data_IF_961824568694
#
_entry.id   IF_961824568694
#
_cell.length_a   1.000
_cell.length_b   1.000
_cell.length_c   1.000
_cell.angle_alpha   90.00
_cell.angle_beta   90.00
_cell.angle_gamma   90.00
#
_symmetry.space_group_name_H-M   'P 1'
#
loop_
_entity.id
_entity.type
_entity.pdbx_description
1 polymer ?
#
# COMPACT_ATOMS: atom_id res chain seq x y z
N UNK A 1 -11.21 -6.32 -14.97
CA UNK A 1 -10.71 -6.73 -14.48
C UNK A 1 -9.90 -6.12 -13.69
N UNK A 2 -9.15 -6.13 -12.42
CA UNK A 2 -8.31 -5.16 -11.57
C UNK A 2 -6.92 -5.12 -12.79
N UNK A 3 -6.70 -3.73 -12.58
CA UNK A 3 -5.17 -3.08 -12.95
C UNK A 3 -4.38 -2.95 -11.82
N UNK A 4 -2.90 -2.56 -12.14
CA UNK A 4 -2.07 -2.38 -11.59
C UNK A 4 -2.12 -1.09 -10.70
N UNK A 5 -2.63 -0.02 -11.28
CA UNK A 5 -2.80 1.15 -10.65
C UNK A 5 -4.00 0.84 -9.39
N UNK A 6 -4.71 0.13 -9.61
CA UNK A 6 -5.81 -0.07 -8.75
C UNK A 6 -5.65 -0.72 -6.97
N UNK A 7 -6.10 -0.15 -5.80
CA UNK A 7 -5.96 0.18 -4.74
C UNK A 7 -5.91 -1.81 -4.52
N UNK A 8 -4.64 -2.11 -3.73
CA UNK A 8 -5.37 -3.45 -3.02
C UNK A 8 -4.64 -4.59 -4.09
N UNK A 9 -4.43 -4.06 -5.23
CA UNK A 9 -4.14 -5.42 -6.94
C UNK A 9 -3.28 -6.49 -6.26
N UNK A 10 -2.07 -5.79 -5.04
CA UNK A 10 -1.25 -6.96 -4.47
C UNK A 10 -1.69 -7.82 -3.45
N UNK A 11 -2.15 -8.92 -3.37
CA UNK A 11 -2.74 -9.69 -1.89
C UNK A 11 -1.41 -9.91 -0.94
N UNK A 12 -1.34 -8.88 -0.39
CA UNK A 12 -0.05 -9.55 1.02
C UNK A 12 -1.22 -9.77 2.07
N UNK A 13 -0.42 -11.22 2.58
CA UNK A 13 -1.18 -11.51 3.42
C UNK A 13 -1.01 -11.34 4.79
N UNK A 14 -0.06 -10.67 5.46
CA UNK A 14 0.12 -10.25 6.78
C UNK A 14 0.71 -8.64 6.72
N UNK A 15 0.30 -8.34 5.97
CA UNK A 15 0.73 -6.64 5.82
C UNK A 15 0.96 -5.60 4.07
N UNK A 16 0.97 -4.49 4.26
CA UNK A 16 1.57 -3.61 3.09
C UNK A 16 1.95 -4.93 2.34
N UNK A 17 1.61 -5.01 0.63
CA UNK A 17 2.81 -5.37 -0.61
C UNK A 17 2.48 -4.42 -1.18
N UNK A 18 3.67 -4.01 -1.53
CA UNK A 18 3.73 -2.88 -3.26
C UNK A 18 5.02 -3.56 -3.90
N UNK A 19 5.26 -3.12 -4.90
CA UNK A 19 6.29 -3.02 -5.64
C UNK A 19 6.60 -2.43 -6.36
N UNK A 20 8.48 -1.96 -6.69
CA UNK A 20 8.64 -0.92 -7.40
C UNK A 20 9.89 -1.41 -8.31
N UNK A 21 10.24 -1.50 -9.24
CA UNK A 21 11.87 -1.96 -9.73
C UNK A 21 12.83 -1.34 -9.01
N UNK A 22 14.10 -2.39 -8.62
CA UNK A 22 14.89 -1.68 -8.21
C UNK A 22 16.10 -0.61 -8.76
N UNK A 23 15.82 -0.05 -9.71
CA UNK A 23 16.24 1.01 -10.28
C UNK A 23 15.41 1.95 -10.85
N UNK A 24 14.49 1.96 -10.42
CA UNK A 24 13.54 2.88 -10.66
C UNK A 24 13.29 4.32 -9.42
N UNK A 25 13.24 5.50 -10.08
CA UNK A 25 12.93 6.62 -9.47
C UNK A 25 12.01 6.82 -8.32
N UNK A 26 12.10 7.57 -7.45
CA UNK A 26 10.84 7.84 -6.58
C UNK A 26 9.17 8.29 -7.43
N UNK A 27 9.43 8.12 -8.46
CA UNK A 27 8.03 9.13 -9.11
C UNK A 27 7.65 7.89 -10.16
N UNK A 28 8.99 6.67 -9.77
CA UNK A 28 7.76 6.10 -10.61
C UNK A 28 7.21 4.57 -9.95
N UNK A 29 6.93 4.91 -8.56
CA UNK A 29 5.95 4.47 -7.83
C UNK A 29 4.72 4.74 -7.74
N UNK A 30 3.96 3.13 -8.30
CA UNK A 30 2.28 3.65 -8.94
C UNK A 30 1.54 3.61 -7.57
N UNK A 31 0.94 5.03 -8.51
CA UNK A 31 -0.53 5.48 -7.44
C UNK A 31 -1.33 4.60 -6.59
N UNK A 32 -1.69 3.31 -7.19
CA UNK A 32 -2.83 2.37 -6.43
C UNK A 32 -1.47 1.55 -5.35
N UNK A 33 -0.24 1.53 -5.16
CA UNK A 33 0.57 1.02 -4.25
C UNK A 33 0.54 2.40 -3.40
N UNK A 34 0.75 3.31 -3.58
CA UNK A 34 0.95 4.66 -2.38
C UNK A 34 0.03 4.41 -1.64
N UNK A 35 -1.34 4.82 -2.49
CA UNK A 35 -2.79 4.17 -1.83
C UNK A 35 -3.27 3.56 -1.21
N UNK A 36 -2.86 2.39 -1.54
CA UNK A 36 -2.72 1.08 -0.49
C UNK A 36 -2.31 1.38 0.86
N UNK A 37 -0.76 1.71 0.47
CA UNK A 37 -0.34 2.01 1.80
C UNK A 37 -0.66 2.97 2.67
N UNK A 38 -1.01 4.10 1.90
CA UNK A 38 -2.20 5.53 3.00
C UNK A 38 -3.31 4.57 3.82
N UNK A 39 -4.00 3.81 3.10
CA UNK A 39 -5.13 2.88 3.90
C UNK A 39 -4.65 2.21 4.59
N UNK A 40 -3.70 1.22 4.72
CA UNK A 40 -2.86 0.50 5.79
C UNK A 40 -3.12 1.19 6.56
N UNK A 41 -1.79 2.19 6.55
CA UNK A 41 -1.39 3.07 7.97
C UNK A 41 -2.57 3.55 8.52
N UNK A 42 -3.74 4.08 7.98
CA UNK A 42 -4.87 5.33 8.64
C UNK A 42 -5.21 3.58 9.46
N UNK A 43 -5.35 2.20 8.84
CA UNK A 43 -5.93 0.87 9.71
C UNK A 43 -5.19 0.83 11.21
N UNK A 44 -3.47 0.73 10.71
CA UNK A 44 -2.86 0.52 11.76
C UNK A 44 -3.21 1.58 13.25
N UNK A 45 -2.94 3.04 12.83
CA UNK A 45 -3.46 4.17 13.85
C UNK A 45 -4.54 3.71 14.21
N UNK A 46 -5.58 3.29 13.23
CA UNK A 46 -7.08 3.20 13.96
C UNK A 46 -7.06 2.09 14.60
N UNK A 47 -6.11 1.32 15.22
CA UNK A 47 -5.73 0.31 15.88
C UNK A 47 -5.14 0.42 17.00
N UNK A 48 -4.06 1.32 17.02
CA UNK A 48 -3.24 2.18 17.95
C UNK A 48 -3.86 2.82 18.79
N UNK A 49 -4.64 3.92 18.18
CA UNK A 49 -5.30 4.55 19.04
C UNK A 49 -6.76 3.80 19.89
N UNK A 50 -6.74 2.54 19.91
CA UNK A 50 -7.38 1.81 20.75
C UNK A 50 -6.97 1.31 21.81
N UNK A 51 -5.98 1.55 22.23
CA UNK A 51 -5.08 0.53 22.99
C UNK A 51 -4.50 1.93 23.86
N UNK A 52 -4.04 2.94 23.84
CA UNK A 52 -4.29 4.21 24.31
C UNK A 52 -5.03 4.22 25.21
#
# INVERSE_FOLDING_TARGET
>A
SAQRTDVNNLGGSVGLLVQTPADAGVDEMLSGDLATAKLYGQRVEGFAAKLA
#
